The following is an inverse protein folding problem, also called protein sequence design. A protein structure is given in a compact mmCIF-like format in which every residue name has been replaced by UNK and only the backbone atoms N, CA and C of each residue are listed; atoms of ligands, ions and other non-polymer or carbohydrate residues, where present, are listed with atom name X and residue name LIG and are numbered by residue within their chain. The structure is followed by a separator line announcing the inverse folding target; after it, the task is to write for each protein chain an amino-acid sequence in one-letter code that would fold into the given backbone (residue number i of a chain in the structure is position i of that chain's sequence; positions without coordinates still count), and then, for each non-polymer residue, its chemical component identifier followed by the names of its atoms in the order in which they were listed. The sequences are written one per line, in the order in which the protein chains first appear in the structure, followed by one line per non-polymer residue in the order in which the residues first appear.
data_IF_841414402055
#
_entry.id   IF_841414402055
#
_cell.length_a   1.000
_cell.length_b   1.000
_cell.length_c   1.000
_cell.angle_alpha   90.00
_cell.angle_beta   90.00
_cell.angle_gamma   90.00
#
_symmetry.space_group_name_H-M   'P 1'
#
loop_
_entity.id
_entity.type
_entity.pdbx_description
1 polymer ?
#
# COMPACT_ATOMS: atom_id res chain seq x y z
N UNK A 1 -4.69 17.33 5.86
CA UNK A 1 -3.43 16.88 7.11
C UNK A 1 -3.42 15.74 7.40
N UNK A 2 -4.23 15.47 8.25
CA UNK A 2 -4.14 13.70 8.62
C UNK A 2 -4.46 12.62 7.85
N UNK A 3 -5.09 12.97 6.54
CA UNK A 3 -5.06 11.30 5.52
C UNK A 3 -3.90 11.27 5.32
N UNK A 4 -2.60 12.18 4.88
CA UNK A 4 -1.08 11.42 5.04
C UNK A 4 -1.20 10.51 5.78
N UNK A 5 -1.01 10.84 7.26
CA UNK A 5 -0.26 10.10 7.94
C UNK A 5 -1.23 8.55 8.03
N UNK A 6 -2.11 8.16 7.34
CA UNK A 6 -2.76 6.82 6.83
C UNK A 6 -1.42 5.92 5.98
N UNK A 7 -0.97 6.72 5.19
CA UNK A 7 0.04 6.03 4.32
C UNK A 7 0.95 5.54 4.91
N UNK A 8 1.71 6.52 5.88
CA UNK A 8 2.80 6.55 6.93
C UNK A 8 2.72 5.00 8.03
N UNK A 9 1.69 5.08 8.73
CA UNK A 9 1.13 4.25 9.41
C UNK A 9 0.76 3.00 9.09
N UNK A 10 0.55 2.90 7.42
CA UNK A 10 0.14 1.53 6.87
C UNK A 10 -1.22 1.01 7.31
N UNK A 11 -1.10 -0.50 7.99
CA UNK A 11 -1.60 -1.25 8.31
C UNK A 11 -2.72 -1.02 9.03
N UNK A 12 -2.34 0.22 10.23
CA UNK A 12 -2.21 0.59 11.63
C UNK A 12 -3.92 1.74 10.74
N UNK A 13 -3.67 2.66 9.72
CA UNK A 13 -4.75 3.47 9.61
C UNK A 13 -5.97 3.14 9.37
N UNK A 14 -6.38 1.62 10.03
CA UNK A 14 -7.88 0.94 10.25
C UNK A 14 -7.94 1.34 11.30
N UNK A 15 -7.42 2.66 12.32
CA UNK A 15 -7.83 3.03 13.72
C UNK A 15 -8.24 3.97 13.13
N UNK A 16 -8.36 4.67 12.40
CA UNK A 16 -8.55 5.81 11.86
C UNK A 16 -9.88 5.86 11.41
N UNK A 17 -10.51 4.91 10.86
CA UNK A 17 -11.73 4.19 10.47
C UNK A 17 -12.86 4.21 11.94
N UNK A 18 -12.41 3.98 13.47
CA UNK A 18 -13.13 3.73 13.77
C UNK A 18 -12.98 4.56 14.91
N UNK A 19 -12.35 5.50 14.94
CA UNK A 19 -12.12 6.61 16.08
C UNK A 19 -12.80 8.19 15.48
N UNK A 20 -13.78 8.33 15.83
CA UNK A 20 -14.57 10.04 16.15
C UNK A 20 -13.60 10.51 16.18
N UNK A 21 -13.11 12.04 15.76
CA UNK A 21 -13.86 12.66 14.71
C UNK A 21 -13.87 12.28 13.18
N UNK A 22 -12.40 10.82 13.20
CA UNK A 22 -11.83 10.51 11.27
C UNK A 22 -13.02 9.57 10.82
N UNK A 23 -13.76 8.93 11.94
CA UNK A 23 -14.76 8.42 11.28
C UNK A 23 -15.74 8.23 10.41
N UNK A 24 -15.83 10.18 10.67
CA UNK A 24 -17.20 11.37 10.00
C UNK A 24 -16.76 11.88 8.99
N UNK A 25 -15.16 11.77 8.72
CA UNK A 25 -15.08 12.73 7.88
C UNK A 25 -14.81 11.52 6.26
N UNK A 26 -15.83 11.70 5.39
CA UNK A 26 -15.66 10.88 4.35
C UNK A 26 -14.26 10.82 3.92
N UNK A 27 -13.54 11.95 3.18
CA UNK A 27 -11.97 12.01 3.10
C UNK A 27 -10.83 11.42 4.03
N UNK A 28 -10.57 11.03 5.13
CA UNK A 28 -10.28 10.47 6.15
C UNK A 28 -10.50 8.86 5.53
N UNK A 29 -11.66 8.48 5.66
CA UNK A 29 -12.07 7.49 5.91
C UNK A 29 -12.07 7.10 4.74
N UNK A 30 -11.78 7.47 3.22
CA UNK A 30 -11.65 6.95 1.77
C UNK A 30 -9.76 7.21 1.67
N UNK A 31 -9.24 7.56 2.46
CA UNK A 31 -7.85 7.66 2.35
C UNK A 31 -7.31 6.32 3.36
N UNK A 32 -7.80 6.25 4.69
CA UNK A 32 -7.26 4.98 5.23
C UNK A 32 -7.58 3.70 4.59
N UNK A 33 -8.73 3.58 3.94
CA UNK A 33 -8.83 2.42 3.16
C UNK A 33 -8.40 2.17 2.13
N UNK A 34 -8.12 3.47 1.30
CA UNK A 34 -6.62 2.94 0.61
C UNK A 34 -5.47 2.66 0.43
N UNK A 35 -5.44 3.01 1.78
CA UNK A 35 -3.98 2.57 2.77
C UNK A 35 -4.20 1.14 2.95
N UNK A 36 -5.13 0.43 3.55
CA UNK A 36 -5.22 -0.54 4.09
C UNK A 36 -5.31 -1.41 2.60
N UNK A 37 -6.02 -1.17 1.79
CA UNK A 37 -6.06 -2.24 0.29
C UNK A 37 -4.95 -1.84 -0.19
N UNK A 38 -4.23 -0.58 -0.65
CA UNK A 38 -2.87 -0.69 -0.67
C UNK A 38 -1.61 -2.21 -0.07
N UNK A 39 -1.62 -1.44 1.11
CA UNK A 39 -0.91 -2.93 1.94
C UNK A 39 -1.32 -4.27 1.64
N UNK A 40 -2.77 -4.74 1.60
CA UNK A 40 -3.07 -5.81 1.17
C UNK A 40 -2.23 -5.99 -0.47
N UNK A 41 -2.37 -4.98 -1.18
CA UNK A 41 -1.88 -5.73 -2.56
C UNK A 41 -0.42 -5.86 -2.48
N UNK A 42 0.26 -5.10 -1.70
CA UNK A 42 1.71 -5.43 -1.34
C UNK A 42 1.77 -6.59 -0.67
N UNK A 43 1.14 -6.67 0.14
CA UNK A 43 1.57 -8.19 0.90
C UNK A 43 1.45 -9.35 0.74
N UNK A 44 0.55 -9.36 -0.48
CA UNK A 44 0.00 -10.51 -1.46
C UNK A 44 0.92 -10.31 -2.67
N UNK A 45 1.77 -9.26 -3.14
CA UNK A 45 2.58 -8.93 -4.42
C UNK A 45 3.77 -9.60 -4.01
N UNK A 46 4.24 -9.19 -2.70
CA UNK A 46 5.22 -10.22 -1.63
C UNK A 46 5.18 -11.09 -1.73
N UNK A 47 4.69 -12.17 -1.39
CA UNK A 47 4.13 -13.27 -1.00
C UNK A 47 4.30 -13.85 -2.07
N UNK A 48 3.79 -13.92 -3.10
CA UNK A 48 3.70 -14.16 -4.57
C UNK A 48 5.07 -14.19 -5.40
N UNK A 49 6.18 -13.16 -5.32
CA UNK A 49 7.15 -13.08 -5.90
C UNK A 49 8.40 -13.80 -4.67
N UNK A 50 7.54 -13.66 -3.76
CA UNK A 50 9.06 -14.80 -2.96
C UNK A 50 9.22 -15.90 -3.03
N UNK A 51 7.43 -16.31 -3.18
CA UNK A 51 7.28 -17.59 -3.62
C UNK A 51 7.77 -18.03 -4.87
N UNK A 52 7.57 -17.20 -5.72
CA UNK A 52 8.33 -17.35 -7.59
C UNK A 52 9.97 -17.02 -7.35
N UNK A 53 10.54 -16.49 -6.41
CA UNK A 53 11.74 -16.71 -6.40
C UNK A 53 12.38 -18.03 -5.59
N UNK A 54 11.71 -18.46 -4.83
CA UNK A 54 11.63 -19.90 -4.38
C UNK A 54 11.94 -21.19 -5.19
N UNK A 55 10.83 -21.14 -5.59
CA UNK A 55 10.55 -21.69 -6.84
C UNK A 55 11.84 -21.84 -8.09
N UNK A 56 12.56 -20.77 -8.47
CA UNK A 56 13.27 -20.44 -9.29
C UNK A 56 14.71 -20.51 -8.88
N UNK A 57 14.63 -20.32 -7.52
CA UNK A 57 16.02 -20.95 -6.77
C UNK A 57 16.56 -21.95 -6.73
N UNK A 58 15.45 -22.80 -6.24
CA UNK A 58 15.38 -24.27 -5.93
C UNK A 58 15.45 -25.21 -7.19
N UNK A 59 14.98 -24.78 -8.52
CA UNK A 59 15.47 -25.62 -10.07
C UNK A 59 16.92 -24.67 -10.46
N UNK A 60 17.42 -23.66 -10.00
CA UNK A 60 18.30 -22.99 -10.54
C UNK A 60 19.40 -22.30 -9.52
N UNK A 61 20.19 -23.06 -8.51
CA UNK A 61 20.57 -22.21 -7.41
C UNK A 61 21.30 -20.35 -7.83
N UNK A 62 21.84 -20.95 -9.06
CA UNK A 62 22.78 -19.62 -9.18
C UNK A 62 21.61 -18.23 -9.67
N UNK A 63 20.37 -18.47 -9.56
CA UNK A 63 19.86 -17.71 -9.63
C UNK A 63 19.37 -16.26 -8.30
N UNK A 64 19.94 -17.17 -6.91
CA UNK A 64 19.82 -16.41 -5.91
C UNK A 64 20.21 -14.76 -5.66
N UNK A 65 21.02 -14.71 -7.46
CA UNK A 65 21.54 -12.82 -7.39
C UNK A 65 20.48 -12.05 -7.42
N UNK A 66 18.73 -12.54 -7.76
CA UNK A 66 17.82 -11.89 -8.59
C UNK A 66 17.38 -11.45 -7.52
N UNK A 67 17.39 -12.07 -5.89
CA UNK A 67 17.04 -11.02 -4.71
C UNK A 67 17.79 -10.18 -4.08
N UNK A 68 19.09 -9.62 -4.95
CA UNK A 68 19.78 -8.02 -4.96
C UNK A 68 18.72 -7.47 -5.55
N UNK A 69 17.74 -7.61 -6.33
CA UNK A 69 16.74 -6.60 -7.14
C UNK A 69 15.76 -6.31 -5.58
N UNK A 70 15.68 -7.27 -4.91
CA UNK A 70 14.59 -6.89 -3.71
C UNK A 70 14.42 -5.51 -3.30
N UNK A 71 15.62 -5.15 -2.87
CA UNK A 71 15.57 -3.62 -2.36
C UNK A 71 14.77 -2.38 -3.62
N UNK A 72 14.94 -2.68 -4.52
CA UNK A 72 14.73 -1.73 -5.95
C UNK A 72 13.11 -1.87 -5.90
N UNK A 73 12.39 -3.53 -5.75
CA UNK A 73 10.78 -3.61 -5.80
C UNK A 73 10.43 -2.62 -4.15
N UNK A 74 11.42 -2.93 -3.62
CA UNK A 74 10.83 -2.05 -2.15
C UNK A 74 11.07 -0.41 -2.34
N UNK A 75 12.10 0.02 -2.98
CA UNK A 75 11.74 1.34 -3.27
C UNK A 75 11.05 1.87 -4.39
N UNK A 76 10.37 1.06 -5.01
CA UNK A 76 9.26 1.42 -6.01
C UNK A 76 8.08 1.39 -5.09
N UNK A 77 8.09 0.45 -4.15
CA UNK A 77 6.76 0.26 -3.09
C UNK A 77 6.79 1.27 -2.22
N UNK A 78 7.77 1.84 -1.74
CA UNK A 78 7.95 2.83 -0.75
C UNK A 78 7.61 4.51 -1.19
N UNK A 79 8.44 4.23 -2.59
CA UNK A 79 7.95 5.75 -4.24
C UNK A 79 6.33 6.09 -4.34
N UNK A 80 5.62 4.34 -4.22
CA UNK A 80 4.17 4.96 -4.65
C UNK A 80 2.96 5.70 -3.37
N UNK A 81 4.04 4.80 -2.33
CA UNK A 81 3.74 5.32 -0.73
C UNK A 81 3.45 6.55 -0.75
N UNK A 82 4.93 7.21 -0.77
CA UNK A 82 5.05 8.13 -0.68
C UNK A 82 4.28 9.48 -2.02
N UNK A 83 4.53 8.99 -2.95
CA UNK A 83 3.82 9.51 -3.61
C UNK A 83 2.09 9.81 -3.45
N UNK A 84 1.11 8.41 -2.85
CA UNK A 84 -0.05 8.87 -2.15
C UNK A 84 -0.16 9.73 -1.22
N UNK A 85 0.92 9.45 -0.20
CA UNK A 85 1.04 10.09 0.74
C UNK A 85 1.13 12.05 0.20
N UNK A 86 1.70 12.50 -0.70
CA UNK A 86 2.23 13.99 -1.04
C UNK A 86 0.57 14.06 -1.03
N UNK A 87 0.09 13.20 -1.96
CA UNK A 87 -1.20 14.22 -2.98
C UNK A 87 -2.84 14.42 -2.06
N UNK A 88 -2.84 12.75 -0.76
CA UNK A 88 -3.35 12.90 0.34
C UNK A 88 -3.24 14.42 1.35
N UNK A 89 -1.55 14.54 1.12
CA UNK A 89 -1.39 15.83 1.80
C UNK A 89 -1.97 17.28 1.15
N UNK A 90 -2.07 17.25 -0.02
CA UNK A 90 -2.57 18.54 -1.34
C UNK A 90 -4.08 18.17 -1.15
N UNK A 91 -4.93 17.47 -0.59
CA UNK A 91 -6.43 17.25 -0.79
C UNK A 91 -6.76 16.61 -2.51
N UNK A 92 -5.95 16.56 -3.23
CA UNK A 92 -5.75 15.58 -4.37
C UNK A 92 -5.77 13.78 -4.01
N UNK A 93 -7.38 13.63 -4.29
CA UNK A 93 -7.08 11.87 -4.34
C UNK A 93 -7.18 11.58 -5.71
N UNK A 94 -5.35 10.77 -5.49
CA UNK A 94 -5.68 10.31 -6.92
C UNK A 94 -6.52 8.88 -6.31
N UNK A 95 -7.49 8.61 -7.64
CA UNK A 95 -7.85 7.78 -7.75
C UNK A 95 -7.32 6.41 -8.55
N UNK A 96 -6.26 5.75 -8.21
CA UNK A 96 -5.73 4.42 -8.07
C UNK A 96 -6.47 3.55 -8.86
N UNK A 97 -7.21 3.38 -10.23
CA UNK A 97 -8.44 2.75 -10.69
C UNK A 97 -8.91 2.03 -10.02
N UNK A 98 -8.14 0.44 -9.38
CA UNK A 98 -8.37 -0.36 -9.12
C UNK A 98 -8.55 -0.44 -7.41
N UNK A 99 -7.26 0.26 -6.73
CA UNK A 99 -7.36 0.51 -5.70
C UNK A 99 -8.50 1.37 -4.71
N UNK A 100 -8.52 2.43 -5.83
CA UNK A 100 -9.49 3.24 -5.44
C UNK A 100 -11.04 2.93 -5.72
N UNK A 101 -11.17 2.33 -6.74
CA UNK A 101 -12.98 1.77 -6.95
C UNK A 101 -13.12 0.59 -5.58
N UNK A 102 -12.29 -0.06 -5.18
CA UNK A 102 -12.64 -1.18 -4.13
C UNK A 102 -12.32 0.10 -2.36
N UNK A 103 -11.49 1.32 -2.20
CA UNK A 103 -11.37 2.02 -1.51
C UNK A 103 -12.74 2.44 -1.47
N UNK A 104 -13.78 3.45 -2.24
CA UNK A 104 -14.86 3.96 -2.34
C UNK A 104 -16.19 2.72 -1.84
N UNK A 105 -15.64 1.59 -2.10
CA UNK A 105 -17.21 0.56 -2.06
C UNK A 105 -17.08 0.07 -0.04
N UNK A 106 -15.83 0.45 0.00
CA UNK A 106 -15.67 -0.27 1.85
C UNK A 106 -15.28 0.78 2.57
N UNK A 107 -15.40 2.29 2.36
CA UNK A 107 -15.34 3.73 3.15
C UNK A 107 -17.04 4.08 3.50
#
# INVERSE_FOLDING_TARGET
MIAGICYIIGLFSAIFLFIAPYSTNPTVRFHAMQSIVLQVVVVVGFIVLNVALAVITSIMPFAFFLYLLMPLVWLGVVGVFILLAIKAFQGNGIEVPVVSDWAKRFA
#
